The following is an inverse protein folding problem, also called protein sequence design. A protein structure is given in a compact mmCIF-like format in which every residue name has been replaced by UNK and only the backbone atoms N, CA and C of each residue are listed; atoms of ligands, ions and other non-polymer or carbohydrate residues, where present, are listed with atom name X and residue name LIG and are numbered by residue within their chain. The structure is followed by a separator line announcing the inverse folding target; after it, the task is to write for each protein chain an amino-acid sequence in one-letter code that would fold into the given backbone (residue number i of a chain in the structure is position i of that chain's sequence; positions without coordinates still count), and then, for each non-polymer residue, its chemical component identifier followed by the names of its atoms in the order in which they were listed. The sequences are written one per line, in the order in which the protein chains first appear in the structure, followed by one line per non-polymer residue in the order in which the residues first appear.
data_IF_184480879437
#
_entry.id   IF_184480879437
#
_cell.length_a   1.000
_cell.length_b   1.000
_cell.length_c   1.000
_cell.angle_alpha   90.00
_cell.angle_beta   90.00
_cell.angle_gamma   90.00
#
_symmetry.space_group_name_H-M   'P 1'
#
loop_
_entity.id
_entity.type
_entity.pdbx_description
1 polymer ?
#
# COMPACT_ATOMS: atom_id res chain seq x y z
N UNK A 1 -4.15 -6.05 10.02
CA UNK A 1 -4.16 -4.64 10.37
C UNK A 1 -5.16 -4.54 10.88
N UNK A 2 -5.20 -3.90 11.98
CA UNK A 2 -6.69 -3.32 12.84
C UNK A 2 -6.77 -1.99 12.18
N UNK A 3 -8.58 -1.81 12.13
CA UNK A 3 -8.78 -0.48 11.54
C UNK A 3 -10.17 -0.65 12.65
N UNK A 4 -10.21 0.68 13.28
CA UNK A 4 -11.35 0.97 14.12
C UNK A 4 -12.21 2.45 14.04
N UNK A 5 -11.60 3.52 13.14
CA UNK A 5 -11.99 4.58 12.81
C UNK A 5 -12.91 4.54 11.54
N UNK A 6 -12.81 3.35 10.53
CA UNK A 6 -13.42 3.19 9.50
C UNK A 6 -11.85 4.01 8.17
N UNK A 7 -10.84 4.24 8.67
CA UNK A 7 -10.05 5.24 7.67
C UNK A 7 -9.15 4.59 8.07
N UNK A 8 -7.97 4.09 6.73
CA UNK A 8 -6.91 4.12 6.62
C UNK A 8 -6.18 4.86 6.46
N UNK A 9 -4.74 4.95 6.74
CA UNK A 9 -3.65 6.18 5.74
C UNK A 9 -2.72 5.36 5.68
N UNK A 10 -2.05 5.51 3.70
CA UNK A 10 -0.97 4.98 3.63
C UNK A 10 0.18 6.24 3.56
N UNK A 11 1.06 6.49 3.55
CA UNK A 11 2.04 7.29 3.73
C UNK A 11 3.83 6.43 4.01
N UNK A 12 4.50 7.50 3.58
CA UNK A 12 5.67 7.41 4.91
C UNK A 12 5.24 7.74 6.51
N UNK A 13 6.08 6.65 7.04
CA UNK A 13 6.08 5.93 8.19
C UNK A 13 7.21 7.37 9.03
N UNK A 14 7.97 8.31 8.59
CA UNK A 14 8.49 9.10 8.95
C UNK A 14 8.24 10.42 8.97
N UNK A 15 7.63 10.84 7.32
CA UNK A 15 7.32 11.99 6.54
C UNK A 15 5.96 12.41 7.50
N UNK A 16 5.57 13.80 7.31
CA UNK A 16 4.33 14.38 7.80
C UNK A 16 3.39 13.49 7.56
N UNK A 17 2.01 13.60 8.06
CA UNK A 17 0.72 13.32 7.82
C UNK A 17 0.23 13.79 6.85
N UNK A 18 0.13 14.99 6.44
CA UNK A 18 -0.59 15.75 5.16
C UNK A 18 0.08 15.18 3.76
N UNK A 19 1.57 14.36 3.64
CA UNK A 19 1.78 13.48 2.63
C UNK A 19 1.13 11.97 2.50
N UNK A 20 0.15 12.02 3.23
CA UNK A 20 -0.80 10.85 3.30
C UNK A 20 -1.51 10.63 2.52
N UNK A 21 -2.24 9.34 1.84
CA UNK A 21 -3.23 9.17 1.31
C UNK A 21 -4.49 8.26 2.39
N UNK A 22 -5.57 8.79 2.86
CA UNK A 22 -6.17 8.47 3.39
C UNK A 22 -8.01 8.03 2.55
N UNK A 23 -8.15 6.62 3.05
CA UNK A 23 -9.04 5.76 2.78
C UNK A 23 -10.46 5.38 3.75
N UNK A 24 -11.39 5.59 2.86
CA UNK A 24 -12.26 4.90 3.45
C UNK A 24 -12.64 3.71 3.51
N UNK A 25 -12.71 2.71 5.21
CA UNK A 25 -12.68 1.45 4.39
C UNK A 25 -13.76 1.06 6.04
N UNK A 26 -13.68 -0.50 5.98
CA UNK A 26 -15.34 -0.41 7.04
C UNK A 26 -14.64 -1.02 8.13
N UNK A 27 -14.89 -0.54 9.44
CA UNK A 27 -14.20 -1.01 10.59
C UNK A 27 -13.67 -3.03 10.46
N UNK A 28 -12.69 -3.31 10.95
CA UNK A 28 -12.07 -4.59 10.52
C UNK A 28 -10.45 -4.71 11.28
N UNK A 29 -10.04 -6.16 11.02
CA UNK A 29 -9.07 -6.82 10.46
C UNK A 29 -8.77 -7.45 9.53
N UNK A 30 -7.74 -6.68 8.90
CA UNK A 30 -7.31 -6.98 7.52
C UNK A 30 -6.15 -7.45 7.47
N UNK A 31 -5.91 -8.37 5.90
CA UNK A 31 -4.74 -8.86 5.94
C UNK A 31 -3.72 -7.92 4.70
N UNK A 32 -2.84 -7.77 5.60
CA UNK A 32 -1.60 -6.71 4.45
C UNK A 32 -0.36 -7.25 4.13
N UNK A 33 -0.07 -7.39 3.00
CA UNK A 33 0.74 -8.26 2.26
C UNK A 33 1.72 -7.22 1.47
N UNK A 34 3.16 -7.26 0.98
CA UNK A 34 3.71 -7.14 0.20
C UNK A 34 4.03 -7.56 -1.21
N UNK A 35 3.87 -7.56 -2.05
CA UNK A 35 4.00 -8.53 -3.59
C UNK A 35 5.35 -7.86 -4.01
N UNK A 36 6.13 -9.16 -3.54
CA UNK A 36 7.60 -8.86 -4.54
C UNK A 36 7.83 -9.41 -5.70
N UNK A 37 8.99 -9.30 -7.01
CA UNK A 37 9.17 -9.49 -7.46
C UNK A 37 10.51 -9.57 -7.89
N UNK A 38 11.28 -10.72 -8.63
CA UNK A 38 12.22 -10.31 -9.07
C UNK A 38 13.14 -9.37 -10.88
N UNK A 39 13.73 -8.56 -10.43
CA UNK A 39 13.73 -7.56 -11.57
C UNK A 39 15.10 -7.85 -12.01
N UNK A 40 16.17 -9.01 -11.76
CA UNK A 40 17.11 -9.35 -12.59
C UNK A 40 16.90 -9.71 -13.70
N UNK A 41 18.05 -8.99 -14.58
CA UNK A 41 18.40 -9.70 -16.07
C UNK A 41 19.78 -10.17 -16.54
N UNK A 42 20.43 -10.88 -15.43
CA UNK A 42 21.97 -11.38 -15.35
C UNK A 42 21.52 -12.75 -14.57
N UNK A 43 20.72 -13.03 -14.32
CA UNK A 43 19.95 -14.21 -13.52
C UNK A 43 20.74 -14.11 -11.86
N UNK A 44 21.41 -13.27 -11.59
CA UNK A 44 21.30 -13.06 -9.55
C UNK A 44 20.07 -12.13 -9.41
N UNK A 45 19.55 -13.35 -8.19
CA UNK A 45 18.35 -12.48 -7.45
C UNK A 45 18.24 -11.07 -7.23
N UNK A 46 17.09 -10.26 -7.86
CA UNK A 46 16.94 -8.97 -7.25
C UNK A 46 15.91 -8.71 -7.19
N UNK A 47 15.50 -8.76 -5.85
CA UNK A 47 14.11 -8.72 -5.08
C UNK A 47 13.43 -7.48 -5.01
N UNK A 48 12.43 -6.66 -5.48
CA UNK A 48 11.66 -5.97 -5.21
C UNK A 48 10.47 -5.81 -4.97
N UNK A 49 9.87 -4.77 -3.90
CA UNK A 49 8.57 -4.17 -3.53
C UNK A 49 7.93 -3.92 -4.73
N UNK A 50 6.85 -4.80 -5.08
CA UNK A 50 6.12 -3.81 -6.45
C UNK A 50 4.81 -3.34 -5.94
N UNK A 51 4.14 -3.94 -5.16
CA UNK A 51 2.78 -3.60 -4.29
C UNK A 51 2.91 -3.92 -2.67
N UNK A 52 2.29 -2.78 -1.89
CA UNK A 52 1.66 -2.96 -1.04
C UNK A 52 0.06 -2.93 -0.83
N UNK A 53 -0.44 -4.22 -0.05
CA UNK A 53 -1.93 -4.36 -0.55
C UNK A 53 -2.62 -4.15 0.70
N UNK A 54 -4.19 -3.98 0.76
CA UNK A 54 -4.73 -4.41 1.68
C UNK A 54 -5.89 -4.78 1.66
N UNK A 55 -6.43 -6.40 1.94
CA UNK A 55 -7.21 -6.64 1.57
C UNK A 55 -8.85 -5.87 2.47
N UNK A 56 -9.70 -5.35 1.79
CA UNK A 56 -10.88 -5.19 2.70
C UNK A 56 -12.08 -5.41 2.45
N UNK A 57 -12.05 -6.39 1.72
CA UNK A 57 -13.67 -7.69 1.63
C UNK A 57 -13.00 -9.03 0.69
N UNK A 58 -14.13 -9.66 0.58
CA UNK A 58 -14.10 -11.47 0.83
C UNK A 58 -14.14 -11.36 -0.91
N UNK A 59 -15.14 -10.51 -1.18
CA UNK A 59 -15.51 -10.46 -2.81
C UNK A 59 -14.38 -10.95 -3.34
N UNK A 60 -14.32 -11.80 -4.48
CA UNK A 60 -13.69 -12.09 -5.48
C UNK A 60 -13.22 -10.68 -6.90
N UNK A 61 -11.88 -9.79 -6.90
CA UNK A 61 -11.46 -9.04 -7.66
C UNK A 61 -11.73 -9.70 -9.27
N UNK A 62 -12.29 -8.55 -9.61
CA UNK A 62 -13.07 -8.79 -11.05
C UNK A 62 -12.78 -7.25 -12.49
N UNK A 63 -12.90 -6.29 -11.41
CA UNK A 63 -12.51 -4.61 -12.11
C UNK A 63 -11.31 -4.19 -10.92
N UNK A 64 -10.38 -3.46 -11.84
CA UNK A 64 -9.50 -2.47 -11.47
C UNK A 64 -9.15 -0.98 -11.56
N UNK A 65 -8.98 -0.39 -10.64
CA UNK A 65 -9.31 1.34 -11.09
C UNK A 65 -8.30 2.30 -9.81
N UNK A 66 -8.53 3.49 -10.00
CA UNK A 66 -7.79 4.20 -8.79
C UNK A 66 -8.84 3.76 -8.06
N UNK A 67 -8.43 4.44 -6.56
CA UNK A 67 -9.02 4.47 -5.36
C UNK A 67 -9.76 5.85 -4.97
N UNK A 68 -10.10 6.57 -5.71
CA UNK A 68 -10.36 8.07 -5.74
C UNK A 68 -11.81 7.82 -5.14
N UNK A 69 -12.91 6.55 -5.37
CA UNK A 69 -13.83 6.82 -4.82
C UNK A 69 -13.83 6.57 -3.07
N UNK A 70 -12.88 5.98 -2.38
CA UNK A 70 -12.38 5.64 -1.27
C UNK A 70 -11.87 6.87 -0.66
N UNK A 71 -11.52 7.78 -1.42
CA UNK A 71 -10.71 8.83 -0.30
C UNK A 71 -11.53 9.59 -0.06
N UNK A 72 -11.03 10.17 1.55
CA UNK A 72 -11.25 10.67 2.54
C UNK A 72 -11.44 11.95 2.32
N UNK A 73 -12.78 12.89 2.07
CA UNK A 73 -12.58 14.41 2.31
C UNK A 73 -11.87 15.28 3.06
N UNK A 74 -11.01 16.46 2.33
CA UNK A 74 -11.10 17.11 1.12
C UNK A 74 -10.17 16.02 0.29
N UNK A 75 -10.92 15.71 -0.87
CA UNK A 75 -9.88 14.90 -2.14
C UNK A 75 -9.17 15.81 -2.44
N UNK A 76 -7.89 15.39 -2.95
CA UNK A 76 -6.39 16.04 -3.32
C UNK A 76 -7.02 16.09 -5.34
N UNK A 77 -6.76 17.50 -5.65
CA UNK A 77 -7.03 17.46 -7.23
C UNK A 77 -6.24 16.31 -7.57
N UNK A 78 -5.23 15.98 -7.36
CA UNK A 78 -3.99 14.71 -7.89
C UNK A 78 -4.82 13.26 -7.45
N UNK A 79 -6.30 13.43 -7.20
CA UNK A 79 -6.64 11.90 -6.82
C UNK A 79 -5.78 10.98 -5.91
N UNK A 80 -6.15 9.93 -5.54
CA UNK A 80 -5.17 8.75 -4.83
C UNK A 80 -4.14 8.61 -4.89
N UNK A 81 -3.06 9.27 -4.18
CA UNK A 81 -1.96 8.97 -4.29
C UNK A 81 -1.25 9.77 -3.07
N UNK A 82 0.19 8.89 -2.52
CA UNK A 82 0.68 9.13 -1.86
C UNK A 82 2.47 8.84 -1.80
N UNK A 83 2.75 9.43 -1.25
CA UNK A 83 4.74 9.80 -1.69
C UNK A 83 5.53 8.56 0.15
N UNK A 84 7.11 8.65 -0.71
CA UNK A 84 7.73 8.69 0.77
C UNK A 84 9.03 9.58 0.36
N UNK A 85 9.75 10.10 1.06
CA UNK A 85 11.05 10.36 1.36
C UNK A 85 12.33 9.59 1.74
N UNK A 86 11.57 7.99 2.48
CA UNK A 86 12.36 7.32 2.78
C UNK A 86 12.46 6.45 2.68
N UNK A 87 11.83 5.87 1.28
CA UNK A 87 11.86 4.98 0.45
C UNK A 87 10.61 3.74 1.55
N UNK A 88 10.50 3.93 2.28
CA UNK A 88 9.39 3.31 2.78
C UNK A 88 7.99 3.82 3.07
N UNK A 89 6.94 2.47 2.69
CA UNK A 89 5.17 3.00 2.73
C UNK A 89 4.92 2.34 3.85
N UNK A 90 4.13 3.00 5.05
CA UNK A 90 2.89 2.36 6.07
C UNK A 90 1.67 2.62 5.76
N UNK A 91 0.91 1.58 6.13
CA UNK A 91 -0.29 1.63 6.01
C UNK A 91 -0.97 1.29 7.65
N UNK A 92 -1.47 2.11 8.15
CA UNK A 92 -2.21 1.76 9.56
C UNK A 92 -3.86 2.99 9.87
N UNK A 93 -4.36 2.13 11.11
CA UNK A 93 -5.54 3.07 11.08
C UNK A 93 -5.33 4.74 11.07
N UNK A 94 -5.78 5.68 10.64
CA UNK A 94 -5.56 6.47 10.76
C UNK A 94 -5.89 7.74 11.64
N UNK A 95 -6.28 6.91 12.81
CA UNK A 95 -6.38 7.60 14.22
C UNK A 95 -5.40 7.58 14.71
N UNK A 96 -4.28 6.80 14.33
CA UNK A 96 -3.20 6.38 14.93
C UNK A 96 -2.45 8.14 14.98
N UNK A 97 -1.59 8.31 16.19
CA UNK A 97 -1.03 9.90 16.42
C UNK A 97 0.34 9.33 16.01
N UNK A 98 1.01 10.69 15.48
CA UNK A 98 2.25 10.29 14.84
C UNK A 98 3.00 10.10 16.15
N UNK A 99 2.71 10.26 17.39
CA UNK A 99 3.13 10.41 18.44
C UNK A 99 3.41 8.75 19.15
N UNK A 100 2.59 7.98 18.50
CA UNK A 100 2.53 6.91 18.75
C UNK A 100 3.83 5.90 17.93
N UNK A 101 3.73 6.26 16.49
CA UNK A 101 4.57 5.75 15.64
C UNK A 101 6.33 6.18 15.86
N UNK A 102 6.16 7.33 16.61
CA UNK A 102 7.53 7.32 16.85
C UNK A 102 8.39 6.99 18.12
N UNK A 103 7.37 6.26 18.82
CA UNK A 103 7.70 5.33 19.69
C UNK A 103 8.39 3.76 18.92
N UNK A 104 7.85 3.59 18.01
CA UNK A 104 7.85 2.35 17.08
C UNK A 104 9.15 2.43 15.68
N UNK A 105 9.71 3.44 15.51
CA UNK A 105 10.86 3.70 14.90
C UNK A 105 11.66 2.28 14.91
N UNK A 106 12.15 1.98 16.02
CA UNK A 106 13.62 1.12 16.38
C UNK A 106 12.64 -0.39 16.07
N UNK A 107 11.47 -0.36 16.27
CA UNK A 107 10.89 -1.76 16.05
C UNK A 107 10.36 -1.57 14.73
N UNK A 108 10.57 -1.25 13.76
CA UNK A 108 9.91 -1.21 11.97
C UNK A 108 11.46 -1.28 11.66
N UNK A 109 12.09 -0.65 12.17
CA UNK A 109 13.84 -0.63 11.68
C UNK A 109 14.10 -2.01 11.62
N UNK A 110 14.34 -3.06 12.72
CA UNK A 110 14.50 -4.51 13.05
C UNK A 110 13.92 -5.51 12.62
N UNK A 111 11.91 -4.73 12.34
CA UNK A 111 11.26 -5.41 11.20
C UNK A 111 11.59 -5.53 9.80
N UNK A 112 12.53 -4.70 9.54
CA UNK A 112 12.43 -4.72 8.08
C UNK A 112 13.96 -5.19 7.68
N UNK A 113 14.49 -5.19 8.59
CA UNK A 113 16.08 -6.08 8.56
C UNK A 113 15.17 -7.54 8.96
N UNK A 114 14.48 -7.73 9.40
CA UNK A 114 14.63 -9.48 9.95
C UNK A 114 14.61 -10.52 8.63
N UNK A 115 15.96 -11.59 9.33
CA UNK A 115 15.42 -12.66 7.93
C UNK A 115 14.89 -13.64 7.83
N UNK A 116 13.72 -13.54 8.72
CA UNK A 116 12.68 -14.23 9.03
C UNK A 116 11.46 -14.08 7.73
N UNK A 117 11.10 -12.80 7.62
CA UNK A 117 9.82 -12.29 6.95
C UNK A 117 10.36 -11.87 5.94
N UNK A 118 11.63 -11.74 5.04
CA UNK A 118 12.09 -11.28 3.96
C UNK A 118 12.69 -9.75 4.49
N UNK A 119 13.42 -9.40 3.38
CA UNK A 119 13.83 -7.81 3.71
C UNK A 119 12.91 -6.99 3.03
N UNK A 120 12.42 -6.07 3.94
CA UNK A 120 11.97 -4.77 3.35
C UNK A 120 10.10 -4.88 3.53
N UNK A 121 10.11 -5.80 4.42
CA UNK A 121 8.29 -5.88 5.50
C UNK A 121 8.00 -6.01 6.78
N UNK A 122 7.28 -5.12 7.51
CA UNK A 122 7.10 -5.07 8.76
C UNK A 122 6.38 -4.86 9.56
N UNK A 123 5.63 -5.56 10.33
CA UNK A 123 4.02 -5.75 10.58
C UNK A 123 4.88 -5.67 12.47
N UNK A 124 4.55 -4.36 12.59
CA UNK A 124 4.74 -3.42 14.38
C UNK A 124 3.28 -3.76 14.76
N UNK A 125 3.09 -4.14 16.05
CA UNK A 125 2.38 -4.01 16.93
C UNK A 125 2.40 -2.42 17.70
N UNK A 126 1.17 -1.52 17.98
CA UNK A 126 1.42 -0.58 18.28
C UNK A 126 0.60 -0.59 20.20
N UNK A 127 -0.38 -1.19 19.80
CA UNK A 127 -0.94 -1.15 20.87
C UNK A 127 -1.60 -2.68 21.31
N UNK A 128 -1.04 -3.48 21.99
CA UNK A 128 -1.31 -4.59 22.20
C UNK A 128 -3.24 -5.18 22.61
N UNK A 129 -3.37 -4.31 23.38
CA UNK A 129 -5.07 -4.11 23.83
C UNK A 129 -6.07 -4.11 22.63
N UNK A 130 -5.94 -3.41 22.21
CA UNK A 130 -6.42 -2.76 20.68
C UNK A 130 -6.55 -3.84 19.84
N UNK A 131 -4.86 -4.26 19.17
CA UNK A 131 -4.70 -4.77 18.30
C UNK A 131 -4.22 -4.12 17.27
N UNK A 132 -4.00 -2.74 17.62
CA UNK A 132 -3.68 -1.80 16.79
C UNK A 132 -2.05 -1.83 15.60
N UNK A 133 -1.97 -2.13 15.10
CA UNK A 133 -0.48 -2.12 14.40
C UNK A 133 0.14 -1.10 13.29
N UNK A 134 0.95 -0.88 12.78
CA UNK A 134 1.51 -0.24 11.69
C UNK A 134 1.90 -1.67 10.72
N UNK A 135 2.03 -1.72 9.41
CA UNK A 135 2.50 -2.47 8.83
C UNK A 135 4.11 -1.44 7.60
N UNK A 136 4.29 -1.68 7.13
CA UNK A 136 5.54 -1.16 6.47
C UNK A 136 6.66 -1.83 5.44
N UNK A 137 6.12 -1.48 4.43
CA UNK A 137 7.20 -1.93 3.03
C UNK A 137 7.76 -1.00 2.26
N UNK A 138 9.26 -1.87 2.38
CA UNK A 138 10.00 -0.93 0.94
C UNK A 138 8.95 -0.66 -0.11
N UNK A 139 9.63 0.30 -1.26
CA UNK A 139 8.75 0.96 -2.19
C UNK A 139 9.53 0.64 -3.24
N UNK A 140 10.38 -0.63 -3.77
CA UNK A 140 11.14 -1.13 -4.55
C UNK A 140 12.47 -0.11 -5.00
N UNK A 141 12.22 0.98 -5.31
CA UNK A 141 13.42 2.27 -5.92
C UNK A 141 13.26 3.29 -5.20
N UNK A 142 12.71 3.28 -3.86
CA UNK A 142 12.99 4.28 -3.06
C UNK A 142 12.23 5.35 -2.76
N UNK A 143 12.71 6.87 -2.86
CA UNK A 143 11.70 7.68 -3.06
C UNK A 143 11.23 7.80 -3.93
N UNK A 144 9.52 8.79 -3.95
CA UNK A 144 8.49 9.05 -5.16
C UNK A 144 7.28 9.00 -4.50
N UNK A 145 6.66 9.50 -5.45
CA UNK A 145 4.88 9.51 -5.45
C UNK A 145 4.50 7.78 -6.59
N UNK A 146 3.28 7.45 -5.84
CA UNK A 146 3.13 6.32 -5.83
C UNK A 146 1.30 6.29 -5.96
N UNK A 147 0.78 5.74 -6.72
CA UNK A 147 -0.57 5.95 -7.06
C UNK A 147 -1.50 4.92 -6.15
N UNK A 148 -2.71 5.08 -5.55
CA UNK A 148 -3.32 4.26 -4.76
C UNK A 148 -4.31 3.67 -5.48
N UNK A 149 -4.38 2.52 -6.00
CA UNK A 149 -5.40 1.59 -6.93
C UNK A 149 -6.45 0.72 -6.22
N UNK A 150 -7.58 0.74 -6.31
CA UNK A 150 -8.20 -0.56 -5.73
C UNK A 150 -8.96 -1.74 -6.92
N UNK A 151 -9.00 -2.83 -6.33
CA UNK A 151 -9.63 -3.81 -6.86
C UNK A 151 -11.18 -3.71 -6.66
N UNK A 152 -11.87 -4.09 -7.62
CA UNK A 152 -13.71 -4.63 -6.90
C UNK A 152 -13.99 -5.67 -7.65
N UNK A 153 -15.04 -6.27 -6.98
CA UNK A 153 -15.58 -7.42 -7.32
C UNK A 153 -16.93 -6.70 -8.56
N UNK A 154 -17.55 -7.95 -9.18
CA UNK A 154 -18.53 -7.96 -10.17
C UNK A 154 -19.44 -6.98 -9.78
N UNK A 155 -19.59 -6.74 -8.09
CA UNK A 155 -21.22 -5.80 -7.62
C UNK A 155 -20.44 -4.65 -7.03
N UNK A 156 -19.51 -4.02 -8.04
CA UNK A 156 -18.91 -2.78 -7.92
C UNK A 156 -18.35 -2.70 -6.09
N UNK A 157 -18.33 -3.58 -5.52
CA UNK A 157 -17.64 -3.65 -4.04
C UNK A 157 -16.23 -3.44 -3.77
N UNK A 158 -15.79 -2.92 -2.76
CA UNK A 158 -14.01 -2.50 -2.71
C UNK A 158 -13.70 -4.43 -2.28
N UNK A 159 -12.67 -5.11 -3.21
CA UNK A 159 -12.03 -5.83 -2.61
C UNK A 159 -10.59 -5.98 -2.07
N UNK A 160 -10.17 -4.63 -2.70
CA UNK A 160 -8.10 -4.42 -1.67
C UNK A 160 -8.17 -2.74 -2.34
N UNK A 161 -7.43 -2.90 -1.61
CA UNK A 161 -6.79 -1.43 -1.86
C UNK A 161 -5.21 -1.58 -2.30
N UNK A 162 -4.12 -1.29 -3.20
CA UNK A 162 -3.19 -1.22 -3.31
C UNK A 162 -2.15 0.15 -3.69
N UNK A 163 -0.89 0.01 -3.14
CA UNK A 163 -0.14 0.85 -3.52
C UNK A 163 1.23 0.55 -4.36
N UNK A 164 0.84 1.30 -5.81
CA UNK A 164 1.53 0.76 -7.12
C UNK A 164 2.93 1.53 -7.01
N UNK A 165 4.10 0.74 -6.78
CA UNK A 165 4.97 1.38 -6.33
C UNK A 165 6.56 1.70 -8.03
N UNK A 166 5.70 1.33 -9.11
CA UNK A 166 6.13 1.25 -10.30
C UNK A 166 6.96 0.54 -10.41
N UNK A 167 7.50 -0.80 -9.55
CA UNK A 167 8.42 -1.79 -10.11
C UNK A 167 7.87 -2.73 -11.68
N UNK A 168 6.90 -2.90 -11.44
CA UNK A 168 6.37 -3.44 -12.69
C UNK A 168 5.61 -2.37 -13.46
N UNK A 169 6.44 -2.02 -14.58
CA UNK A 169 6.27 -1.54 -15.86
C UNK A 169 7.29 -0.71 -16.74
N UNK A 170 7.08 -0.56 -17.53
CA UNK A 170 8.43 0.26 -18.77
C UNK A 170 8.89 1.18 -17.75
N UNK A 171 10.35 1.62 -17.74
CA UNK A 171 11.14 2.14 -16.69
C UNK A 171 10.34 3.82 -17.29
N UNK A 172 10.62 4.73 -16.52
CA UNK A 172 9.77 5.92 -16.86
C UNK A 172 10.02 6.81 -18.25
N UNK A 173 11.28 6.61 -18.56
CA UNK A 173 11.11 7.26 -20.13
C UNK A 173 9.76 6.57 -21.30
N UNK A 174 9.47 5.56 -20.59
CA UNK A 174 7.83 4.72 -21.11
C UNK A 174 6.36 5.29 -20.17
N UNK A 175 5.63 5.51 -21.67
CA UNK A 175 4.79 6.64 -20.54
C UNK A 175 3.60 5.67 -19.70
N UNK A 176 2.97 6.34 -18.80
CA UNK A 176 1.93 5.16 -18.18
C UNK A 176 0.70 4.69 -18.64
N UNK A 177 0.82 3.47 -18.42
CA UNK A 177 -0.41 2.26 -18.91
C UNK A 177 -0.06 1.12 -18.94
N UNK A 178 0.60 0.47 -17.78
CA UNK A 178 0.34 -1.26 -18.09
C UNK A 178 -0.40 -1.96 -16.74
N UNK A 179 -1.13 -0.98 -15.87
CA UNK A 179 -1.98 -1.88 -14.74
C UNK A 179 -3.08 -2.14 -15.74
N UNK A 180 -3.13 -1.01 -16.62
CA UNK A 180 -4.25 -1.35 -17.91
C UNK A 180 -4.48 -2.30 -18.71
N UNK A 181 -3.07 -3.22 -19.00
CA UNK A 181 -2.92 -4.22 -19.62
C UNK A 181 -2.48 -5.02 -19.29
N UNK A 182 -1.88 -5.38 -17.46
CA UNK A 182 -1.68 -6.73 -16.67
C UNK A 182 -2.94 -6.57 -16.01
N UNK A 183 -4.10 -6.03 -15.87
CA UNK A 183 -5.27 -6.19 -15.41
C UNK A 183 -5.61 -7.10 -16.63
N UNK A 184 -6.15 -6.87 -17.79
CA UNK A 184 -6.37 -7.47 -18.72
C UNK A 184 -5.58 -8.97 -18.82
N UNK A 185 -4.73 -9.12 -18.89
CA UNK A 185 -3.94 -10.48 -19.33
C UNK A 185 -4.10 -11.52 -17.59
N UNK A 186 -4.70 -10.69 -16.52
CA UNK A 186 -5.37 -11.54 -15.41
C UNK A 186 -6.56 -11.48 -15.29
N UNK A 187 -7.26 -11.04 -16.68
CA UNK A 187 -8.30 -11.33 -16.64
C UNK A 187 -9.45 -10.22 -16.13
N UNK A 188 -8.69 -9.20 -16.25
CA UNK A 188 -10.13 -8.12 -15.20
C UNK A 188 -10.49 -7.22 -16.05
N UNK A 189 -11.69 -6.55 -15.86
CA UNK A 189 -12.13 -6.01 -16.86
C UNK A 189 -12.00 -4.57 -16.31
N UNK A 190 -11.97 -3.70 -17.10
CA UNK A 190 -11.88 -1.97 -16.58
C UNK A 190 -13.80 -1.59 -15.90
N UNK A 191 -13.30 -0.63 -14.99
CA UNK A 191 -14.41 0.10 -14.57
C UNK A 191 -14.24 1.36 -15.61
N UNK A 192 -15.10 1.98 -16.09
CA UNK A 192 -15.55 2.90 -16.76
C UNK A 192 -15.40 4.60 -15.76
#
# INVERSE_FOLDING_TARGET
MQVSTGALIARDPFGPRSGGCILAVPNGSYRVWATVVDVSDDGIPEPRQAYLSVAIGDGQPALLGSADELLVPPVPSFGAFTGTDHGLLAVHDAAVEDSVLATRTEAVDRGLWAPDIGPGYANVSLDPASGANIVVSGSGWGDGGFPVLATYDRDDRPVAVHVDFGVIGDHPDDQPGLMRKLARRLGFGRRA
#
